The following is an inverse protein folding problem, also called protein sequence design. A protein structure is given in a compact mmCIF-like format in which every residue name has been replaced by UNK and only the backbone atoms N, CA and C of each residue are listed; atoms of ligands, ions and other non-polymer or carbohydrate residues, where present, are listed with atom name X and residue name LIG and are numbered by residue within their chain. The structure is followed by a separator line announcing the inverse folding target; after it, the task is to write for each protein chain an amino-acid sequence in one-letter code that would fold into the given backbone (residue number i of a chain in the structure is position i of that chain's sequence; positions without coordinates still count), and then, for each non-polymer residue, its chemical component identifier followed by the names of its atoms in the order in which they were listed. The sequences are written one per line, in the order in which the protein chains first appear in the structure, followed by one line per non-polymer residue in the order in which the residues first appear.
data_IF_327482834197
#
_entry.id   IF_327482834197
#
_cell.length_a   1.000
_cell.length_b   1.000
_cell.length_c   1.000
_cell.angle_alpha   90.00
_cell.angle_beta   90.00
_cell.angle_gamma   90.00
#
_symmetry.space_group_name_H-M   'P 1'
#
loop_
_entity.id
_entity.type
_entity.pdbx_description
1 polymer ?
#
# COMPACT_ATOMS: atom_id res chain seq x y z
N UNK A 1 15.67 -16.95 5.93
CA UNK A 1 15.76 -15.76 6.92
C UNK A 1 14.71 -15.22 7.37
N UNK A 2 14.75 -15.02 8.25
CA UNK A 2 12.77 -14.21 8.64
C UNK A 2 13.40 -13.01 8.33
N UNK A 3 12.39 -12.30 7.71
CA UNK A 3 12.16 -11.06 7.28
C UNK A 3 11.71 -10.00 8.22
N UNK A 4 11.74 -8.65 8.62
CA UNK A 4 11.00 -8.17 9.76
C UNK A 4 9.37 -7.55 8.55
N UNK A 5 8.70 -8.10 9.54
CA UNK A 5 6.81 -7.59 8.65
C UNK A 5 6.81 -5.89 9.33
N UNK A 6 6.73 -5.07 9.12
CA UNK A 6 6.03 -3.99 9.28
C UNK A 6 5.11 -3.39 9.12
N UNK A 7 4.04 -3.27 10.29
CA UNK A 7 3.29 -2.66 10.43
C UNK A 7 2.50 -1.04 10.42
N UNK A 8 3.34 -0.54 10.67
CA UNK A 8 3.37 0.76 10.67
C UNK A 8 4.47 1.53 10.07
N UNK A 9 4.28 2.69 8.66
CA UNK A 9 5.56 3.17 8.65
C UNK A 9 5.28 4.92 8.54
N UNK A 10 6.05 5.58 8.86
CA UNK A 10 5.97 6.95 9.07
C UNK A 10 7.02 7.91 8.78
N UNK A 11 6.54 8.62 7.73
CA UNK A 11 7.51 9.81 7.66
C UNK A 11 7.84 11.03 8.77
N UNK A 12 8.75 11.55 9.16
CA UNK A 12 8.97 12.23 9.77
C UNK A 12 9.61 13.52 8.77
N UNK A 13 10.17 13.36 8.04
CA UNK A 13 10.94 14.10 6.69
C UNK A 13 11.18 13.86 5.72
N UNK A 14 11.52 13.79 4.88
CA UNK A 14 11.31 13.83 3.28
C UNK A 14 12.93 12.30 3.34
N UNK A 15 13.45 12.38 4.04
CA UNK A 15 14.76 11.67 4.61
C UNK A 15 14.66 10.71 5.42
N UNK A 16 13.77 10.72 6.18
CA UNK A 16 13.39 9.96 7.81
C UNK A 16 12.17 9.15 7.68
N UNK A 17 12.18 8.13 7.58
CA UNK A 17 10.83 6.93 7.85
C UNK A 17 10.59 6.20 9.06
N UNK A 18 9.89 6.55 10.15
CA UNK A 18 9.95 5.53 11.44
C UNK A 18 9.15 4.06 10.80
N UNK A 19 9.70 2.89 11.09
CA UNK A 19 9.24 1.92 10.98
C UNK A 19 8.83 1.12 12.25
N UNK A 20 7.80 0.87 12.24
CA UNK A 20 7.25 -0.33 13.16
C UNK A 20 7.01 -1.81 13.10
N UNK A 21 7.14 -2.45 13.70
CA UNK A 21 7.06 -3.98 13.56
C UNK A 21 6.52 -4.84 14.54
N UNK A 22 6.10 -5.74 14.67
CA UNK A 22 5.69 -6.81 15.03
C UNK A 22 6.55 -8.17 15.14
N UNK A 23 6.73 -9.11 16.14
CA UNK A 23 7.28 -10.24 16.01
C UNK A 23 6.49 -11.29 16.60
N UNK A 24 5.62 -11.65 14.99
CA UNK A 24 4.84 -12.94 15.07
C UNK A 24 5.00 -14.13 15.61
N UNK A 25 6.66 -14.50 16.13
CA UNK A 25 6.38 -15.46 16.90
C UNK A 25 6.87 -15.94 18.30
N UNK A 26 6.46 -14.42 19.09
CA UNK A 26 6.55 -14.98 20.51
C UNK A 26 6.16 -14.28 20.87
N UNK A 27 5.62 -14.70 22.56
CA UNK A 27 4.15 -14.81 22.86
C UNK A 27 4.89 -14.16 24.39
N UNK A 28 4.74 -13.13 24.57
CA UNK A 28 3.61 -11.93 25.02
C UNK A 28 4.38 -11.45 23.09
N UNK A 29 3.70 -10.92 22.17
CA UNK A 29 3.76 -9.93 21.09
C UNK A 29 4.91 -8.69 21.30
N UNK A 30 6.15 -8.78 21.22
CA UNK A 30 6.65 -7.77 21.35
C UNK A 30 6.71 -6.84 19.98
N UNK A 31 6.81 -5.39 20.07
CA UNK A 31 6.80 -4.44 19.16
C UNK A 31 7.91 -3.67 19.24
N UNK A 32 8.66 -3.64 17.84
CA UNK A 32 9.58 -2.92 17.80
C UNK A 32 9.50 -1.92 16.83
N UNK A 33 10.33 -0.66 17.37
CA UNK A 33 9.96 0.17 16.80
C UNK A 33 11.67 1.06 16.47
N UNK A 34 11.56 1.35 15.36
CA UNK A 34 13.27 2.17 14.89
C UNK A 34 12.68 3.10 13.89
N UNK A 35 14.22 4.02 13.76
CA UNK A 35 14.37 5.05 12.44
C UNK A 35 14.94 3.97 11.24
N UNK A 36 14.25 4.22 10.37
CA UNK A 36 15.12 3.97 8.83
C UNK A 36 15.63 4.93 8.73
N UNK A 37 17.50 4.48 8.38
CA UNK A 37 18.27 5.53 7.98
C UNK A 37 18.77 5.56 6.85
N UNK A 38 18.16 6.74 5.45
CA UNK A 38 18.61 6.67 3.98
C UNK A 38 17.27 7.57 3.48
N UNK A 39 17.15 7.69 2.07
CA UNK A 39 16.35 8.41 1.33
C UNK A 39 15.61 7.39 1.14
N UNK A 40 14.44 8.16 0.76
CA UNK A 40 12.67 7.43 0.04
C UNK A 40 13.51 6.45 -1.11
N UNK A 41 14.77 6.73 -1.88
CA UNK A 41 14.83 5.79 -2.45
C UNK A 41 15.66 4.44 -2.20
N UNK A 42 16.46 4.59 -0.96
CA UNK A 42 16.92 3.29 -0.05
C UNK A 42 15.75 2.80 0.27
N UNK A 43 14.75 3.78 0.63
CA UNK A 43 13.39 2.41 1.39
C UNK A 43 12.73 1.89 0.20
N UNK A 44 12.65 2.56 -0.91
CA UNK A 44 11.71 1.78 -1.80
C UNK A 44 12.76 0.52 -2.52
N UNK A 45 14.50 0.74 -2.85
CA UNK A 45 14.96 -0.44 -3.05
C UNK A 45 15.18 -1.75 -1.88
N UNK A 46 14.65 -1.21 -0.43
CA UNK A 46 14.88 -1.98 0.56
C UNK A 46 13.92 -2.91 0.34
N UNK A 47 12.56 -2.38 0.15
CA UNK A 47 11.38 -3.03 0.04
C UNK A 47 11.35 -3.95 -1.05
N UNK A 48 11.60 -3.22 -1.94
CA UNK A 48 11.10 -4.06 -3.56
C UNK A 48 12.49 -5.01 -3.41
N UNK A 49 13.93 -5.11 -2.46
CA UNK A 49 14.91 -6.59 -2.56
C UNK A 49 14.22 -7.48 -1.55
N UNK A 50 12.77 -7.20 -0.81
CA UNK A 50 12.50 -8.22 0.18
C UNK A 50 12.94 -8.33 1.45
N UNK A 51 14.05 -6.94 1.70
CA UNK A 51 14.85 -6.83 3.09
C UNK A 51 13.64 -6.46 4.13
N UNK A 52 13.05 -5.92 3.83
CA UNK A 52 11.84 -5.23 4.25
C UNK A 52 10.25 -5.54 4.21
N UNK A 53 9.47 -6.62 4.59
CA UNK A 53 8.00 -6.38 4.34
C UNK A 53 7.06 -5.84 5.43
N UNK A 54 6.61 -4.85 4.21
CA UNK A 54 5.16 -3.90 4.75
C UNK A 54 3.81 -4.39 4.81
N UNK A 55 3.51 -5.09 5.89
CA UNK A 55 2.10 -5.81 6.07
C UNK A 55 1.07 -5.11 5.03
N UNK A 56 0.25 -5.92 4.85
CA UNK A 56 -0.74 -5.00 3.65
C UNK A 56 -1.74 -4.26 4.26
N UNK A 57 -2.38 -4.38 5.18
CA UNK A 57 -3.12 -3.47 6.18
C UNK A 57 -2.16 -2.43 6.89
N UNK A 58 -1.35 -2.10 6.76
CA UNK A 58 -0.11 -0.88 7.13
C UNK A 58 -0.76 0.52 6.83
N UNK A 59 -1.09 0.96 7.87
CA UNK A 59 -1.49 2.14 8.15
C UNK A 59 -2.49 2.42 7.04
N UNK A 60 -3.72 1.48 7.39
CA UNK A 60 -4.70 1.60 7.22
C UNK A 60 -4.90 1.00 5.41
N UNK A 61 -4.18 0.08 5.27
CA UNK A 61 -3.85 -0.43 3.56
C UNK A 61 -3.36 1.25 2.49
N UNK A 62 -2.45 2.27 3.37
CA UNK A 62 -1.95 3.17 2.75
C UNK A 62 -0.59 2.77 1.84
N UNK A 63 0.11 2.16 2.59
CA UNK A 63 1.32 1.28 1.50
C UNK A 63 0.87 0.51 0.71
N UNK A 64 0.11 -0.42 0.49
CA UNK A 64 -0.27 -0.80 -0.13
C UNK A 64 -1.18 -0.64 -1.50
N UNK A 65 -1.70 0.29 -1.44
CA UNK A 65 -2.60 1.19 -2.33
C UNK A 65 -1.60 2.22 -3.05
N UNK A 66 -0.63 2.56 -2.22
CA UNK A 66 0.66 3.55 -2.81
C UNK A 66 1.33 2.93 -3.38
N UNK A 67 1.81 1.18 -3.51
CA UNK A 67 2.93 0.66 -4.27
C UNK A 67 2.15 0.45 -5.24
N UNK A 68 0.74 -0.48 -5.63
CA UNK A 68 -0.09 -0.91 -6.13
C UNK A 68 -0.39 0.26 -7.21
N UNK A 69 -0.70 1.85 -6.76
CA UNK A 69 -0.96 2.85 -7.95
C UNK A 69 0.08 3.29 -8.67
N UNK A 70 1.36 3.66 -7.63
CA UNK A 70 2.54 3.49 -8.16
C UNK A 70 2.94 2.70 -8.94
N UNK A 71 3.24 1.61 -8.92
CA UNK A 71 3.64 0.82 -10.19
C UNK A 71 3.24 0.74 -11.35
N UNK A 72 1.38 0.64 -11.49
CA UNK A 72 0.71 1.01 -12.71
C UNK A 72 1.46 2.55 -13.57
N UNK A 73 1.90 3.13 -12.56
CA UNK A 73 1.82 4.77 -13.32
C UNK A 73 3.08 4.67 -13.62
N UNK A 74 4.08 3.88 -13.12
CA UNK A 74 5.67 3.55 -13.68
C UNK A 74 5.53 2.78 -14.72
N UNK A 75 4.85 1.62 -15.11
CA UNK A 75 4.71 0.92 -16.13
C UNK A 75 4.18 1.77 -17.13
N UNK A 76 3.66 2.59 -16.89
CA UNK A 76 2.37 3.46 -18.47
C UNK A 76 4.30 4.05 -18.77
N UNK A 77 4.94 4.90 -17.98
CA UNK A 77 6.30 5.28 -18.47
C UNK A 77 7.56 4.25 -18.79
N UNK A 78 7.08 3.03 -19.31
CA UNK A 78 8.08 2.01 -19.49
C UNK A 78 9.15 1.33 -17.87
N UNK A 79 8.72 2.03 -17.34
CA UNK A 79 9.62 1.60 -15.95
C UNK A 79 9.21 0.38 -15.13
N UNK A 80 9.64 -0.69 -15.15
CA UNK A 80 9.57 -2.10 -14.48
C UNK A 80 9.58 -1.81 -13.24
N UNK A 81 8.69 -2.31 -12.45
CA UNK A 81 9.23 -2.34 -11.10
C UNK A 81 10.17 -3.50 -10.83
N UNK A 82 10.04 -4.00 -11.15
CA UNK A 82 11.41 -5.52 -10.90
C UNK A 82 12.43 -4.71 -11.27
N UNK A 83 12.86 -3.63 -11.68
CA UNK A 83 14.24 -3.40 -12.11
C UNK A 83 14.64 -2.72 -10.88
N UNK A 84 13.45 -1.92 -10.13
CA UNK A 84 14.05 -0.59 -9.19
C UNK A 84 15.02 -1.09 -8.28
N UNK A 85 15.44 -1.77 -7.71
CA UNK A 85 16.26 -2.81 -6.58
C UNK A 85 17.48 -3.04 -7.49
N UNK A 86 17.69 -3.00 -8.47
CA UNK A 86 19.26 -3.27 -9.05
C UNK A 86 19.23 -1.84 -10.20
N UNK A 87 18.17 -0.41 -10.34
CA UNK A 87 19.04 0.36 -10.51
C UNK A 87 20.16 0.94 -9.62
N UNK A 88 21.10 2.02 -10.19
CA UNK A 88 21.85 2.26 -9.37
C UNK A 88 21.39 3.94 -8.85
N UNK A 89 21.71 4.07 -7.73
CA UNK A 89 20.72 5.52 -7.06
C UNK A 89 21.13 6.44 -7.73
N UNK A 90 22.37 7.22 -8.57
CA UNK A 90 22.74 7.97 -9.43
C UNK A 90 21.87 7.81 -10.36
N UNK A 91 21.01 7.37 -10.96
CA UNK A 91 20.04 6.99 -12.38
C UNK A 91 19.58 8.10 -12.32
N UNK A 92 19.37 9.09 -13.08
CA UNK A 92 18.43 9.93 -13.16
C UNK A 92 16.97 9.77 -13.16
N UNK A 93 16.84 8.44 -13.79
CA UNK A 93 15.38 7.80 -13.81
C UNK A 93 14.79 7.66 -12.74
N UNK A 94 15.53 8.02 -11.45
CA UNK A 94 15.19 7.72 -9.75
C UNK A 94 14.35 8.93 -9.99
N UNK A 95 14.70 10.06 -10.15
CA UNK A 95 14.07 11.43 -9.91
C UNK A 95 12.19 11.03 -10.66
N UNK A 96 11.90 10.76 -11.64
CA UNK A 96 10.86 10.51 -12.15
C UNK A 96 10.26 9.26 -11.52
N UNK A 97 11.11 8.26 -10.83
CA UNK A 97 10.34 7.26 -10.01
C UNK A 97 9.61 7.92 -8.51
N UNK A 98 10.18 8.59 -8.13
CA UNK A 98 10.24 9.31 -6.58
C UNK A 98 8.59 10.31 -7.31
N UNK A 99 8.75 11.16 -7.96
CA UNK A 99 7.65 12.03 -8.15
C UNK A 99 6.96 11.25 -8.30
N UNK A 100 6.54 10.38 -9.56
CA UNK A 100 5.12 9.00 -9.24
C UNK A 100 4.99 8.98 -8.24
N UNK A 101 5.49 8.55 -7.50
CA UNK A 101 5.70 8.21 -5.92
C UNK A 101 4.89 9.07 -4.86
N UNK A 102 5.36 10.29 -5.20
CA UNK A 102 4.76 11.47 -4.16
C UNK A 102 4.00 12.12 -4.92
N UNK A 103 3.10 11.94 -6.37
CA UNK A 103 2.20 12.55 -6.88
C UNK A 103 0.82 11.20 -6.34
N UNK A 104 1.42 9.39 -5.93
CA UNK A 104 0.30 9.14 -5.62
C UNK A 104 0.28 9.21 -4.23
N UNK A 105 0.91 9.56 -3.55
CA UNK A 105 1.05 9.66 -2.02
C UNK A 105 -0.08 10.81 -1.84
N UNK A 106 0.69 11.93 -2.12
CA UNK A 106 -0.44 13.54 -2.02
C UNK A 106 -1.85 13.10 -2.67
N UNK A 107 -2.27 12.01 -3.66
CA UNK A 107 -3.40 11.98 -4.02
C UNK A 107 -4.33 10.88 -2.75
N UNK A 108 -3.62 10.13 -2.27
CA UNK A 108 -4.01 8.88 -1.30
C UNK A 108 -4.60 9.88 0.06
N UNK A 109 -3.15 10.81 0.38
CA UNK A 109 -3.72 11.82 1.10
C UNK A 109 -4.93 12.38 1.26
N UNK A 110 -5.28 13.01 0.38
CA UNK A 110 -6.09 13.97 0.47
C UNK A 110 -7.79 13.55 0.23
N UNK A 111 -7.55 12.02 -0.08
CA UNK A 111 -8.69 10.73 0.06
C UNK A 111 -9.29 10.10 0.98
N UNK A 112 -8.02 9.86 1.90
CA UNK A 112 -8.30 9.52 3.05
C UNK A 112 -8.80 9.33 4.39
N UNK A 113 -9.84 10.31 3.95
CA UNK A 113 -11.33 10.40 4.56
C UNK A 113 -12.30 9.95 4.19
N UNK A 114 -11.88 9.35 3.36
CA UNK A 114 -13.37 9.15 2.31
C UNK A 114 -13.72 7.45 2.56
N UNK A 115 -15.11 7.22 2.44
CA UNK A 115 -15.43 5.71 2.08
C UNK A 115 -16.27 5.73 1.29
N UNK A 116 -15.48 4.22 0.51
CA UNK A 116 -16.02 4.16 -0.32
C UNK A 116 -16.97 2.48 -0.24
N UNK A 117 -18.18 2.25 -1.53
CA UNK A 117 -18.34 1.14 -1.62
C UNK A 117 -17.41 0.21 -2.82
N UNK A 118 -17.29 -1.16 -2.80
CA UNK A 118 -16.62 -1.87 -4.06
C UNK A 118 -17.31 -2.68 -4.51
N UNK A 119 -17.06 -2.55 -5.87
CA UNK A 119 -18.33 -3.04 -6.29
C UNK A 119 -17.56 -3.79 -7.61
N UNK A 120 -18.12 -5.29 -7.90
CA UNK A 120 -17.68 -6.42 -9.08
C UNK A 120 -18.55 -6.23 -10.19
N UNK A 121 -18.81 -5.90 -11.00
CA UNK A 121 -20.20 -5.32 -12.16
C UNK A 121 -21.00 -5.10 -11.43
N UNK A 122 -22.47 -6.24 -11.12
CA UNK A 122 -23.51 -5.23 -10.65
C UNK A 122 -23.87 -5.52 -9.25
N UNK A 123 -22.46 -6.18 -8.43
CA UNK A 123 -22.64 -6.33 -6.86
C UNK A 123 -21.66 -6.05 -6.31
N UNK A 124 -21.87 -5.15 -5.21
CA UNK A 124 -21.39 -4.50 -4.27
C UNK A 124 -20.65 -6.01 -2.89
N UNK A 125 -19.67 -5.50 -2.70
CA UNK A 125 -18.50 -5.97 -1.53
C UNK A 125 -19.11 -6.33 -0.02
N UNK A 126 -19.67 -7.23 0.39
CA UNK A 126 -20.42 -7.17 1.89
C UNK A 126 -19.39 -7.27 2.72
N UNK A 127 -18.02 -8.27 2.55
CA UNK A 127 -17.00 -8.26 3.63
C UNK A 127 -16.53 -9.17 3.24
N UNK A 128 -15.21 -9.87 3.82
CA UNK A 128 -14.90 -11.15 3.58
C UNK A 128 -15.15 -12.36 4.71
N UNK A 129 -15.47 -13.59 4.32
CA UNK A 129 -15.53 -14.32 4.66
C UNK A 129 -14.75 -15.43 5.50
N UNK A 130 -14.63 -16.51 6.24
CA UNK A 130 -14.00 -16.79 6.99
C UNK A 130 -13.13 -17.87 5.67
N UNK A 131 -11.86 -17.71 5.89
CA UNK A 131 -11.32 -18.39 4.77
C UNK A 131 -10.74 -17.32 3.65
N UNK A 132 -11.05 -16.05 3.71
CA UNK A 132 -10.15 -14.87 3.43
C UNK A 132 -11.27 -14.80 1.65
N UNK A 133 -12.22 -15.17 1.69
CA UNK A 133 -13.20 -15.03 0.13
C UNK A 133 -13.84 -14.01 0.74
N UNK A 134 -14.24 -13.63 -0.59
CA UNK A 134 -15.29 -11.93 -0.34
C UNK A 134 -16.43 -12.66 -0.74
N UNK A 135 -17.40 -11.70 -0.54
CA UNK A 135 -18.91 -12.08 -0.51
C UNK A 135 -19.69 -10.94 -1.00
N UNK A 136 -20.94 -11.34 -1.69
CA UNK A 136 -21.48 -9.92 -2.65
C UNK A 136 -22.54 -10.43 -2.26
N UNK A 137 -23.31 -8.53 -2.68
CA UNK A 137 -24.77 -8.23 -2.16
C UNK A 137 -25.02 -7.66 -3.49
N UNK A 138 -26.36 -7.50 -3.69
CA UNK A 138 -27.36 -6.81 -4.89
C UNK A 138 -27.36 -5.23 -4.46
N UNK A 139 -27.84 -5.29 -3.56
CA UNK A 139 -28.08 -3.81 -2.65
C UNK A 139 -27.01 -3.20 -1.67
N UNK A 140 -26.67 -2.20 -2.36
CA UNK A 140 -26.04 -1.11 -1.69
C UNK A 140 -25.96 -1.00 -0.20
N UNK A 141 -27.20 -0.96 0.24
CA UNK A 141 -27.25 -0.67 1.62
C UNK A 141 -26.89 -1.91 2.80
N UNK A 142 -26.73 -3.42 2.31
CA UNK A 142 -26.34 -4.45 2.61
C UNK A 142 -24.50 -4.51 2.42
N UNK A 143 -24.04 -3.52 1.56
CA UNK A 143 -22.84 -3.86 1.15
C UNK A 143 -22.01 -2.73 2.50
N UNK A 144 -20.49 -3.30 2.92
CA UNK A 144 -19.54 -2.93 3.68
C UNK A 144 -19.03 -1.39 2.82
N UNK A 145 -18.81 -0.49 3.53
CA UNK A 145 -17.96 0.81 3.66
C UNK A 145 -16.58 0.56 3.77
N UNK A 146 -15.77 1.03 2.70
CA UNK A 146 -14.55 0.41 3.28
C UNK A 146 -13.60 2.48 3.17
N UNK A 147 -12.85 1.95 3.83
CA UNK A 147 -11.78 3.42 3.95
C UNK A 147 -11.23 3.80 2.26
N UNK A 148 -11.47 4.87 1.92
CA UNK A 148 -10.49 5.25 0.68
C UNK A 148 -9.10 4.24 0.26
N UNK A 149 -8.51 4.59 0.93
CA UNK A 149 -7.06 3.34 0.77
C UNK A 149 -7.23 1.87 0.64
N UNK A 150 -7.74 1.52 1.22
CA UNK A 150 -8.54 0.21 1.67
C UNK A 150 -9.45 -0.48 -0.04
N UNK A 151 -10.18 0.34 -0.12
CA UNK A 151 -11.03 0.37 -1.20
C UNK A 151 -9.89 0.79 -2.94
N UNK A 152 -8.94 1.68 -2.64
CA UNK A 152 -8.20 1.73 -3.69
C UNK A 152 -7.11 0.43 -3.78
N UNK A 153 -7.14 -0.19 -2.76
CA UNK A 153 -6.22 -1.18 -2.98
C UNK A 153 -6.41 -2.80 -4.09
N UNK A 154 -7.78 -3.02 -3.06
CA UNK A 154 -8.72 -3.97 -3.14
C UNK A 154 -9.07 -4.02 -4.93
N UNK A 155 -9.56 -2.11 -5.82
CA UNK A 155 -9.81 -2.34 -7.24
C UNK A 155 -8.68 -2.48 -7.88
N UNK A 156 -7.51 -1.63 -7.28
CA UNK A 156 -6.24 -1.86 -7.96
C UNK A 156 -5.62 -3.48 -8.29
N UNK A 157 -5.95 -4.41 -7.57
CA UNK A 157 -5.35 -5.54 -7.38
C UNK A 157 -6.68 -6.68 -7.64
N UNK A 158 -7.81 -6.11 -8.48
CA UNK A 158 -9.19 -7.19 -8.72
C UNK A 158 -9.12 -6.20 -10.48
N UNK A 159 -10.36 -6.73 -10.77
CA UNK A 159 -10.77 -5.95 -12.07
C UNK A 159 -11.81 -5.39 -11.19
N UNK A 160 -12.17 -4.74 -10.44
CA UNK A 160 -13.36 -4.62 -9.53
C UNK A 160 -13.45 -2.51 -9.83
N UNK A 161 -14.70 -1.90 -9.33
CA UNK A 161 -14.38 -0.38 -9.16
C UNK A 161 -15.17 -0.26 -7.90
N UNK A 162 -15.08 1.12 -7.07
CA UNK A 162 -15.36 1.55 -6.13
C UNK A 162 -16.55 2.61 -6.56
N UNK A 163 -17.20 3.05 -5.74
CA UNK A 163 -17.98 4.56 -5.41
C UNK A 163 -17.60 5.17 -4.04
N UNK A 164 -18.06 6.32 -4.30
CA UNK A 164 -18.16 7.31 -2.79
C UNK A 164 -18.74 6.97 -2.19
N UNK A 165 -18.96 6.86 -1.01
CA UNK A 165 -20.12 7.44 0.20
C UNK A 165 -20.75 8.51 -0.14
N UNK A 166 -22.08 9.00 -0.33
CA UNK A 166 -22.06 10.30 -0.25
C UNK A 166 -23.20 10.52 1.32
#
# INVERSE_FOLDING_TARGET
MSYEKVRSVRFFSDDNIILESVSNNVSPKKYHKWKFTGTFIDFLRYVQGSELQIATSANGYFWSALFAISYKMLKVQNIEYSDLYSLDKDNPIWDDIVETFHTAMNYLKANRNKKCYVKNDCFYIAGRAYGGKYYFVENKEDAKKYPYCQARYMTENNDWTFEEVR
#
